data_IF_350957687647
#
_entry.id   IF_350957687647
#
_cell.length_a   1.000
_cell.length_b   1.000
_cell.length_c   1.000
_cell.angle_alpha   90.00
_cell.angle_beta   90.00
_cell.angle_gamma   90.00
#
_symmetry.space_group_name_H-M   'P 1'
#
loop_
_entity.id
_entity.type
_entity.pdbx_description
1 polymer ?
#
# COMPACT_ATOMS: atom_id res chain seq x y z
N UNK A 1 21.44 -31.31 52.83
CA UNK A 1 20.35 -30.42 53.25
C UNK A 1 20.58 -28.77 52.33
N UNK A 2 19.07 -30.02 51.24
CA UNK A 2 18.48 -28.35 50.41
C UNK A 2 17.77 -27.63 50.52
N UNK A 3 17.80 -26.46 50.88
CA UNK A 3 16.51 -25.49 50.71
C UNK A 3 16.76 -24.63 49.57
N UNK A 4 16.42 -24.55 48.08
CA UNK A 4 15.94 -23.60 47.49
C UNK A 4 14.58 -23.15 47.93
N UNK A 5 14.51 -21.66 47.58
CA UNK A 5 13.23 -20.80 47.52
C UNK A 5 13.71 -19.52 47.62
N UNK A 6 13.52 -18.64 46.94
CA UNK A 6 12.27 -18.31 46.69
C UNK A 6 12.29 -17.56 45.26
N UNK A 7 10.92 -17.55 44.65
CA UNK A 7 10.74 -16.93 43.14
C UNK A 7 9.70 -15.78 44.18
N UNK A 8 10.13 -14.61 43.50
CA UNK A 8 9.50 -13.78 42.99
C UNK A 8 9.33 -12.66 41.80
N UNK A 9 8.86 -12.70 40.46
CA UNK A 9 7.75 -11.49 40.10
C UNK A 9 8.18 -10.27 39.83
N UNK A 10 8.77 -9.91 38.41
CA UNK A 10 8.99 -8.91 38.18
C UNK A 10 8.39 -8.48 36.88
N UNK A 11 7.06 -7.98 37.15
CA UNK A 11 6.38 -7.60 35.88
C UNK A 11 6.34 -6.30 35.51
N UNK A 12 7.15 -5.91 34.18
CA UNK A 12 6.75 -4.83 33.65
C UNK A 12 7.43 -4.82 32.44
N UNK A 13 6.51 -5.01 31.35
CA UNK A 13 5.37 -3.99 30.43
C UNK A 13 6.16 -3.82 29.16
N UNK A 14 5.01 -3.98 28.04
CA UNK A 14 5.32 -4.22 26.68
C UNK A 14 6.38 -3.09 26.04
N UNK A 15 6.64 -3.85 25.02
CA UNK A 15 7.12 -3.37 23.97
C UNK A 15 6.84 -4.26 22.53
N UNK A 16 5.74 -4.00 21.99
CA UNK A 16 5.69 -4.39 20.74
C UNK A 16 6.10 -5.53 20.46
N UNK A 17 4.87 -6.29 20.37
CA UNK A 17 4.61 -6.85 19.49
C UNK A 17 3.78 -6.38 18.14
N UNK A 18 5.41 -6.32 17.14
CA UNK A 18 5.62 -5.87 15.79
C UNK A 18 5.24 -7.35 14.99
N UNK A 19 3.62 -7.86 15.55
CA UNK A 19 3.44 -8.57 14.18
C UNK A 19 3.18 -7.85 13.05
N UNK A 20 4.33 -7.93 12.26
CA UNK A 20 4.51 -7.62 10.62
C UNK A 20 3.23 -8.51 10.92
N UNK A 21 1.93 -8.46 10.37
CA UNK A 21 0.71 -8.70 9.65
C UNK A 21 1.20 -9.37 8.86
N UNK A 22 1.15 -10.12 8.08
CA UNK A 22 1.11 -10.68 6.78
C UNK A 22 0.73 -9.77 5.69
N UNK A 23 1.42 -8.56 5.19
CA UNK A 23 0.66 -7.80 4.47
C UNK A 23 0.17 -8.73 3.34
N UNK A 24 -1.52 -8.54 3.37
CA UNK A 24 -2.08 -9.98 2.65
C UNK A 24 -1.62 -9.75 1.23
N UNK A 25 -0.88 -9.75 0.77
CA UNK A 25 0.12 -9.72 -0.30
C UNK A 25 -0.79 -8.49 -1.27
N UNK A 26 0.00 -7.49 -0.64
CA UNK A 26 -1.30 -6.34 -1.43
C UNK A 26 -1.29 -6.57 -3.28
N UNK A 27 -2.24 -6.90 -3.72
CA UNK A 27 -2.02 -7.67 -5.58
C UNK A 27 -1.65 -6.56 -6.17
N UNK A 28 -2.08 -5.06 -5.36
CA UNK A 28 -1.82 -3.72 -5.85
C UNK A 28 -0.67 -2.79 -5.09
N UNK A 29 0.20 -2.17 -5.34
CA UNK A 29 0.95 -1.41 -4.79
C UNK A 29 0.92 0.02 -5.26
N UNK A 30 0.15 1.05 -4.53
CA UNK A 30 -0.21 2.14 -4.81
C UNK A 30 1.03 3.33 -4.84
N UNK A 31 1.28 4.39 -5.88
CA UNK A 31 1.97 5.29 -5.78
C UNK A 31 1.15 6.82 -4.70
N UNK A 32 0.98 6.80 -3.63
CA UNK A 32 0.74 8.10 -2.81
C UNK A 32 1.52 9.69 -3.04
N UNK A 33 0.40 10.28 -2.93
CA UNK A 33 1.22 11.78 -3.11
C UNK A 33 1.04 12.56 -1.75
N UNK A 34 1.69 12.27 -0.82
CA UNK A 34 1.33 12.69 0.24
C UNK A 34 2.21 14.61 0.91
N UNK A 35 1.70 15.20 2.22
CA UNK A 35 2.47 16.44 1.83
C UNK A 35 4.10 15.90 2.28
N UNK A 36 4.73 15.25 2.80
CA UNK A 36 5.93 14.81 2.52
C UNK A 36 6.50 14.82 1.18
N UNK A 37 6.07 14.25 0.32
CA UNK A 37 6.41 13.87 -0.85
C UNK A 37 5.52 12.11 -1.17
N UNK A 38 6.10 11.71 -2.30
CA UNK A 38 5.79 10.24 -2.73
C UNK A 38 6.01 9.10 -1.72
N UNK A 39 5.36 8.36 -1.70
CA UNK A 39 5.43 7.35 -0.85
C UNK A 39 4.83 6.23 -1.75
N UNK A 40 5.28 5.04 -1.36
CA UNK A 40 4.70 3.91 -2.01
C UNK A 40 3.94 2.62 -0.64
N UNK A 41 2.86 2.76 -0.71
CA UNK A 41 1.78 2.32 -0.03
C UNK A 41 0.83 0.79 -0.50
N UNK A 42 0.35 -0.27 0.60
CA UNK A 42 -0.54 -0.80 -0.13
C UNK A 42 -1.54 -0.62 -0.54
N UNK A 43 -2.59 -0.59 -1.59
CA UNK A 43 -3.63 0.14 -2.35
C UNK A 43 -5.02 0.42 -1.09
N UNK A 44 -5.40 1.56 -1.41
CA UNK A 44 -6.55 2.08 -0.08
C UNK A 44 -7.49 1.19 -0.30
N UNK A 45 -8.38 0.90 0.98
CA UNK A 45 -9.56 0.70 1.24
C UNK A 45 -10.44 1.57 1.01
N UNK A 46 -11.30 1.73 0.35
CA UNK A 46 -12.35 2.70 0.33
C UNK A 46 -14.07 2.09 0.73
N UNK A 47 -14.51 2.38 1.63
CA UNK A 47 -15.92 1.49 1.87
C UNK A 47 -15.88 -0.15 1.79
N UNK A 48 -14.60 -0.44 2.31
CA UNK A 48 -14.39 -1.88 2.60
C UNK A 48 -14.38 -2.39 1.15
N UNK A 49 -13.94 -1.86 -0.21
CA UNK A 49 -13.70 -2.22 -1.40
C UNK A 49 -12.22 -1.80 -1.54
N UNK A 50 -10.94 -2.66 -1.91
CA UNK A 50 -9.62 -2.36 -2.41
C UNK A 50 -9.97 -1.45 -3.54
N UNK A 51 -9.05 -0.37 -3.57
CA UNK A 51 -8.81 0.60 -4.47
C UNK A 51 -7.94 -0.10 -5.72
N UNK A 52 -8.89 -1.31 -6.53
CA UNK A 52 -7.73 -1.01 -7.54
C UNK A 52 -7.91 -0.48 -8.59
N UNK A 53 -7.12 -0.82 -9.47
CA UNK A 53 -7.24 -0.46 -11.34
C UNK A 53 -8.88 -0.55 -11.66
N UNK A 54 -8.68 -1.97 -11.93
CA UNK A 54 -10.01 -2.15 -12.38
C UNK A 54 -11.86 -1.77 -11.31
N UNK A 55 -11.56 -1.70 -10.64
CA UNK A 55 -12.22 -0.72 -9.26
C UNK A 55 -13.08 0.30 -9.88
N UNK A 56 -11.67 1.22 -9.96
CA UNK A 56 -11.81 2.32 -10.24
C UNK A 56 -12.01 2.41 -11.34
N UNK A 57 -11.55 2.19 -12.71
CA UNK A 57 -12.05 1.79 -14.30
C UNK A 57 -13.70 1.12 -14.44
N UNK A 58 -14.13 0.29 -13.08
CA UNK A 58 -15.78 0.04 -13.23
C UNK A 58 -16.92 1.24 -12.83
N UNK A 59 -16.32 1.45 -11.60
CA UNK A 59 -16.65 2.62 -10.59
C UNK A 59 -16.68 4.04 -11.18
N UNK A 60 -15.75 4.43 -11.48
CA UNK A 60 -15.48 6.26 -12.17
C UNK A 60 -15.54 6.04 -13.66
N UNK A 61 -16.51 6.28 -14.43
CA UNK A 61 -16.40 6.06 -16.02
C UNK A 61 -15.45 7.56 -16.53
N UNK A 62 -15.33 8.61 -15.40
CA UNK A 62 -14.48 9.65 -15.97
C UNK A 62 -12.64 8.96 -15.47
N UNK A 63 -12.68 8.10 -15.04
CA UNK A 63 -11.51 7.77 -15.24
C UNK A 63 -10.93 6.62 -16.38
N UNK A 64 -9.69 7.30 -16.88
CA UNK A 64 -9.29 6.19 -17.90
C UNK A 64 -7.90 5.85 -17.70
N UNK A 65 -7.68 4.67 -18.33
CA UNK A 65 -5.82 4.36 -18.47
C UNK A 65 -5.00 5.40 -19.22
N UNK A 66 -3.96 5.73 -18.99
CA UNK A 66 -3.12 7.29 -19.78
C UNK A 66 -2.64 6.13 -20.29
N UNK A 67 -2.20 6.69 -21.59
CA UNK A 67 -1.30 6.12 -22.68
C UNK A 67 0.32 6.37 -22.21
N UNK A 68 0.80 6.88 -21.18
CA UNK A 68 1.81 7.06 -20.66
C UNK A 68 2.38 5.62 -19.99
N UNK A 69 1.35 4.80 -19.76
CA UNK A 69 1.54 3.88 -18.86
C UNK A 69 2.90 2.83 -19.60
N UNK A 70 4.03 2.39 -19.51
CA UNK A 70 4.78 2.35 -20.00
C UNK A 70 4.77 0.82 -20.56
N UNK A 71 4.55 0.40 -21.92
CA UNK A 71 4.26 -0.48 -22.44
C UNK A 71 4.82 -1.76 -22.58
N UNK A 72 6.18 -1.85 -21.52
CA UNK A 72 7.03 -2.85 -21.20
C UNK A 72 6.62 -3.03 -19.61
N UNK A 73 6.13 -2.33 -18.95
CA UNK A 73 5.85 -2.41 -17.67
C UNK A 73 4.13 -3.18 -17.45
N UNK A 74 3.95 -4.33 -17.77
CA UNK A 74 2.69 -4.50 -17.78
C UNK A 74 2.30 -4.91 -16.08
N UNK A 75 3.04 -4.45 -15.68
CA UNK A 75 3.02 -4.45 -14.17
C UNK A 75 2.40 -2.86 -13.35
N UNK A 76 2.93 -2.22 -14.52
CA UNK A 76 2.87 -1.24 -13.76
C UNK A 76 1.32 -0.24 -14.71
N UNK A 77 0.15 0.57 -14.05
CA UNK A 77 -0.79 0.70 -14.44
C UNK A 77 -1.49 2.34 -13.63
N UNK A 78 -1.41 2.98 -15.04
CA UNK A 78 -1.65 4.63 -14.87
C UNK A 78 -2.68 4.78 -15.04
N UNK A 79 -3.44 5.56 -14.15
CA UNK A 79 -5.25 5.77 -14.77
C UNK A 79 -5.33 7.15 -13.79
N UNK A 80 -5.85 7.96 -15.21
CA UNK A 80 -5.70 9.36 -15.06
C UNK A 80 -7.35 9.60 -14.73
N UNK A 81 -7.98 9.93 -13.51
CA UNK A 81 -9.44 10.46 -13.52
C UNK A 81 -9.62 12.06 -13.58
N UNK A 82 -10.38 12.41 -14.73
CA UNK A 82 -10.71 13.96 -15.28
C UNK A 82 -11.82 13.78 -14.52
N UNK A 83 -12.10 15.54 -14.27
CA UNK A 83 -13.28 15.46 -13.72
C UNK A 83 -13.10 16.03 -12.36
N UNK A 84 -14.20 16.16 -11.74
CA UNK A 84 -14.14 16.17 -9.77
C UNK A 84 -12.94 14.98 -9.50
N UNK A 85 -12.48 13.85 -9.86
CA UNK A 85 -11.66 13.38 -9.19
C UNK A 85 -10.12 13.95 -9.16
N UNK A 86 -9.97 14.49 -10.33
CA UNK A 86 -8.77 15.57 -10.92
C UNK A 86 -7.72 14.96 -10.67
N UNK A 87 -7.36 13.72 -10.80
CA UNK A 87 -5.62 13.19 -10.34
C UNK A 87 -5.73 11.34 -10.87
N UNK A 88 -4.00 11.66 -11.04
CA UNK A 88 -3.80 10.40 -11.57
C UNK A 88 -3.03 9.32 -10.50
N UNK A 89 -3.85 8.20 -10.58
CA UNK A 89 -3.56 7.11 -9.81
C UNK A 89 -2.54 6.14 -10.24
N UNK A 90 -1.33 5.96 -9.59
CA UNK A 90 -0.49 4.62 -10.18
C UNK A 90 -0.25 3.80 -9.28
N UNK A 91 -0.50 2.62 -9.96
CA UNK A 91 -0.66 0.91 -9.55
C UNK A 91 0.63 0.60 -9.87
N UNK A 92 1.22 -0.38 -9.10
CA UNK A 92 1.77 -1.77 -9.75
C UNK A 92 1.64 -2.82 -8.77
N UNK A 93 2.42 -3.92 -9.61
CA UNK A 93 1.96 -5.73 -8.85
C UNK A 93 3.02 -5.41 -7.95
N UNK A 94 4.46 -4.97 -7.95
CA UNK A 94 5.26 -5.08 -6.95
C UNK A 94 5.42 -4.09 -6.11
N UNK A 95 5.68 -3.59 -4.98
CA UNK A 95 6.48 -2.69 -4.12
C UNK A 95 7.70 -2.06 -4.72
N UNK A 96 8.78 -3.12 -5.01
CA UNK A 96 9.81 -2.67 -5.57
C UNK A 96 9.99 -1.27 -7.26
N UNK A 97 8.90 -2.18 -7.62
CA UNK A 97 8.74 -1.59 -8.91
C UNK A 97 7.82 -0.01 -8.80
N UNK A 98 6.79 0.16 -7.58
CA UNK A 98 5.83 1.87 -7.04
C UNK A 98 7.63 2.10 -6.11
N UNK A 99 8.57 1.63 -5.77
CA UNK A 99 8.93 2.53 -4.59
C UNK A 99 10.41 2.95 -6.13
N UNK A 100 10.71 2.54 -6.95
CA UNK A 100 11.28 3.06 -8.19
C UNK A 100 10.93 4.01 -8.83
N UNK A 101 9.51 4.17 -9.20
CA UNK A 101 8.81 5.35 -9.67
C UNK A 101 8.63 6.89 -8.62
N UNK A 102 9.41 6.55 -6.98
CA UNK A 102 9.52 7.73 -6.27
C UNK A 102 11.16 8.29 -6.45
N UNK A 103 12.16 7.45 -7.24
CA UNK A 103 13.21 7.99 -7.29
C UNK A 103 13.33 8.61 -9.03
N UNK A 104 12.28 8.79 -9.97
CA UNK A 104 12.17 8.84 -11.22
C UNK A 104 12.04 10.46 -10.92
#
# INVERSE_FOLDING_TARGET
MARRALSSAGVAAGLGLFMAAPAAAAEWWMLHQTETGRVCAPSLEVDGVALTPRAILADHPECKLTNETPSQDLDTVMINCEGRIGRVFVFTRSKAACERLIAE
#
